data_IF_749472337600
#
_entry.id   IF_749472337600
#
_cell.length_a   1.000
_cell.length_b   1.000
_cell.length_c   1.000
_cell.angle_alpha   90.00
_cell.angle_beta   90.00
_cell.angle_gamma   90.00
#
_symmetry.space_group_name_H-M   'P 1'
#
loop_
_entity.id
_entity.type
_entity.pdbx_description
1 polymer ?
#
# COMPACT_ATOMS: atom_id res chain seq x y z
N UNK A 1 -16.83 -9.70 3.28
CA UNK A 1 -15.67 -8.63 2.73
C UNK A 1 -14.31 -8.60 2.41
N UNK A 2 -13.82 -9.77 2.68
CA UNK A 2 -12.51 -10.32 2.67
C UNK A 2 -12.56 -10.73 1.08
N UNK A 3 -13.45 -11.58 0.72
CA UNK A 3 -13.75 -11.96 -0.81
C UNK A 3 -14.26 -10.64 -1.51
N UNK A 4 -14.95 -9.92 -0.98
CA UNK A 4 -15.46 -8.72 -1.73
C UNK A 4 -14.06 -7.91 -2.27
N UNK A 5 -12.98 -7.55 -1.67
CA UNK A 5 -12.06 -7.54 -1.64
C UNK A 5 -11.01 -7.91 -2.69
N UNK A 6 -11.21 -9.24 -2.53
CA UNK A 6 -10.04 -10.18 -3.28
C UNK A 6 -10.57 -10.02 -5.06
N UNK A 7 -11.86 -10.05 -4.86
CA UNK A 7 -12.55 -9.92 -6.32
C UNK A 7 -12.12 -8.90 -6.97
N UNK A 8 -12.12 -7.56 -6.21
CA UNK A 8 -11.75 -6.64 -6.91
C UNK A 8 -10.58 -6.17 -6.96
N UNK A 9 -9.47 -6.97 -6.52
CA UNK A 9 -7.77 -7.30 -6.58
C UNK A 9 -7.92 -7.89 -7.51
N UNK A 10 -8.26 -8.84 -7.53
CA UNK A 10 -8.18 -9.99 -9.33
C UNK A 10 -8.62 -9.33 -10.39
N UNK A 11 -9.64 -8.40 -10.23
CA UNK A 11 -10.40 -7.86 -11.60
C UNK A 11 -9.61 -6.70 -11.57
N UNK A 12 -8.74 -5.97 -11.02
CA UNK A 12 -7.32 -5.00 -11.14
C UNK A 12 -6.44 -5.48 -12.01
N UNK A 13 -5.92 -7.21 -11.12
CA UNK A 13 -4.76 -7.64 -11.97
C UNK A 13 -5.12 -7.52 -13.30
N UNK A 14 -6.19 -7.90 -13.99
CA UNK A 14 -6.78 -8.66 -15.13
C UNK A 14 -6.83 -7.42 -16.15
N UNK A 15 -7.45 -6.28 -15.85
CA UNK A 15 -7.24 -4.82 -16.36
C UNK A 15 -6.63 -4.14 -16.24
N UNK A 16 -5.74 -4.30 -15.75
CA UNK A 16 -4.61 -3.40 -15.45
C UNK A 16 -4.39 -1.82 -15.28
N UNK A 17 -5.92 -1.48 -14.94
CA UNK A 17 -6.34 -0.11 -14.25
C UNK A 17 -7.77 -0.18 -13.55
N UNK A 18 -7.47 1.08 -12.93
CA UNK A 18 -9.19 0.93 -12.13
C UNK A 18 -10.35 1.44 -13.18
N UNK A 19 -10.45 1.18 -13.47
CA UNK A 19 -12.15 1.05 -14.37
C UNK A 19 -12.99 1.65 -13.08
N UNK A 20 -14.60 2.58 -13.99
CA UNK A 20 -15.46 3.22 -13.27
C UNK A 20 -15.71 2.01 -12.45
N UNK A 21 -16.29 1.00 -13.17
CA UNK A 21 -17.11 0.17 -12.16
C UNK A 21 -16.08 -0.48 -11.36
N UNK A 22 -14.93 -0.86 -11.12
CA UNK A 22 -13.93 -0.97 -9.89
C UNK A 22 -14.01 -0.04 -8.49
N UNK A 23 -13.93 1.51 -9.23
CA UNK A 23 -13.95 2.72 -8.49
C UNK A 23 -15.38 2.60 -8.04
N UNK A 24 -16.51 2.36 -8.37
CA UNK A 24 -17.50 2.34 -7.32
C UNK A 24 -17.68 1.38 -6.37
N UNK A 25 -17.55 0.25 -6.75
CA UNK A 25 -16.90 -0.94 -5.78
C UNK A 25 -15.93 -0.95 -4.21
N UNK A 26 -14.89 -0.52 -4.75
CA UNK A 26 -13.60 0.17 -3.70
C UNK A 26 -14.37 1.24 -2.75
N UNK A 27 -14.91 2.67 -3.48
CA UNK A 27 -16.13 3.14 -2.53
C UNK A 27 -17.07 2.98 -1.79
N UNK A 28 -18.08 1.63 -1.78
CA UNK A 28 -18.65 1.26 -0.94
C UNK A 28 -17.66 0.22 0.02
N UNK A 29 -16.64 -0.08 -0.48
CA UNK A 29 -16.40 -0.86 0.91
C UNK A 29 -15.12 0.17 1.63
N UNK A 30 -14.67 1.41 1.32
CA UNK A 30 -13.78 1.90 1.78
C UNK A 30 -14.18 3.07 2.09
N UNK A 31 -15.57 3.65 1.39
CA UNK A 31 -15.70 5.52 1.35
C UNK A 31 -14.84 6.62 0.64
N UNK A 32 -14.65 7.34 1.34
CA UNK A 32 -13.76 8.51 1.05
C UNK A 32 -12.14 7.98 0.93
N UNK A 33 -11.77 7.02 1.81
CA UNK A 33 -10.46 6.65 1.57
C UNK A 33 -9.94 5.52 0.34
N UNK A 34 -11.43 5.35 -0.28
CA UNK A 34 -10.98 4.38 -1.66
C UNK A 34 -10.38 5.96 -2.82
N UNK A 35 -10.49 7.04 -2.40
CA UNK A 35 -10.71 8.04 -3.32
C UNK A 35 -9.19 8.50 -2.88
N UNK A 36 -8.26 8.48 -1.76
CA UNK A 36 -7.69 9.11 -1.21
C UNK A 36 -6.12 7.75 -1.88
N UNK A 37 -6.76 6.38 -1.44
CA UNK A 37 -5.82 5.39 -1.99
C UNK A 37 -5.38 5.39 -3.68
N UNK A 38 -6.45 5.63 -4.71
CA UNK A 38 -6.18 6.01 -5.77
C UNK A 38 -5.41 7.30 -6.17
N UNK A 39 -5.15 8.35 -5.19
CA UNK A 39 -4.22 9.32 -5.39
C UNK A 39 -3.41 9.10 -5.27
N UNK A 40 -2.92 8.23 -4.73
CA UNK A 40 -1.61 7.99 -4.46
C UNK A 40 -1.02 6.79 -5.34
N UNK A 41 -1.82 6.03 -6.04
CA UNK A 41 -1.86 5.63 -7.02
C UNK A 41 -0.80 5.96 -8.11
N UNK A 42 -2.21 7.22 -8.58
CA UNK A 42 -2.04 7.99 -9.43
C UNK A 42 -1.02 8.93 -9.75
N UNK A 43 0.04 9.01 -8.48
CA UNK A 43 1.10 10.13 -7.92
C UNK A 43 1.91 9.23 -7.57
N UNK A 44 2.28 7.81 -8.08
CA UNK A 44 3.31 6.93 -8.09
C UNK A 44 3.97 6.68 -6.74
N UNK A 45 3.05 7.09 -5.48
CA UNK A 45 3.32 7.31 -4.23
C UNK A 45 3.97 6.06 -3.83
N UNK A 46 3.79 4.55 -4.30
CA UNK A 46 3.86 3.52 -4.04
C UNK A 46 4.91 3.38 -4.27
N UNK A 47 6.09 2.49 -3.79
CA UNK A 47 7.52 2.35 -3.89
C UNK A 47 7.90 0.91 -3.54
N UNK A 48 8.35 0.22 -4.61
CA UNK A 48 8.59 -0.98 -4.08
C UNK A 48 10.02 -1.42 -4.13
N UNK A 49 10.93 -1.24 -3.02
CA UNK A 49 12.67 -1.71 -3.05
C UNK A 49 13.03 -2.51 -2.95
N UNK A 50 13.46 -3.08 -3.86
CA UNK A 50 14.19 -4.80 -3.99
C UNK A 50 15.23 -4.65 -3.59
N UNK A 51 15.97 -5.38 -2.56
CA UNK A 51 17.32 -5.47 -1.99
C UNK A 51 18.27 -6.66 -3.04
N UNK A 52 19.58 -6.34 -3.32
CA UNK A 52 20.12 -7.40 -4.03
C UNK A 52 21.28 -7.51 -3.11
N UNK A 53 21.91 -8.96 -3.63
CA UNK A 53 21.64 -9.91 -4.12
C UNK A 53 20.42 -11.12 -3.57
N UNK A 54 19.93 -10.40 -1.97
CA UNK A 54 18.80 -11.24 -0.90
C UNK A 54 17.75 -11.43 -1.75
N UNK A 55 17.19 -10.64 -2.58
CA UNK A 55 15.65 -10.72 -3.32
C UNK A 55 14.84 -9.90 -2.22
N UNK A 56 15.38 -8.81 -1.48
CA UNK A 56 14.10 -8.93 -0.11
C UNK A 56 13.41 -7.66 -0.77
N UNK A 57 12.13 -7.59 -0.49
CA UNK A 57 11.48 -6.98 -1.27
C UNK A 57 10.56 -5.93 0.21
N UNK A 58 10.95 -4.61 0.22
CA UNK A 58 10.01 -4.05 1.17
C UNK A 58 9.20 -2.64 0.27
N UNK A 59 8.03 -2.49 0.71
CA UNK A 59 6.56 -1.81 0.21
C UNK A 59 7.05 -0.77 1.23
N UNK A 60 6.68 0.78 0.43
CA UNK A 60 6.66 2.21 0.87
C UNK A 60 5.94 2.64 -0.26
N UNK A 61 4.78 3.39 0.70
CA UNK A 61 4.25 4.42 0.21
C UNK A 61 4.63 5.63 0.75
N UNK A 62 4.71 6.67 0.22
CA UNK A 62 5.22 8.19 0.18
C UNK A 62 3.98 9.30 0.68
N UNK A 63 3.55 9.13 1.91
CA UNK A 63 2.33 10.40 2.41
C UNK A 63 2.53 11.66 2.37
N UNK A 64 2.05 12.23 2.42
CA UNK A 64 1.99 14.03 3.16
C UNK A 64 3.36 14.52 3.88
N UNK A 65 3.43 13.81 4.78
CA UNK A 65 4.52 13.98 5.57
C UNK A 65 5.77 13.21 6.30
N UNK A 66 5.24 12.00 5.81
CA UNK A 66 6.22 10.79 6.32
C UNK A 66 6.12 9.84 5.04
N UNK A 67 7.18 8.63 5.32
CA UNK A 67 6.79 6.97 4.45
C UNK A 67 6.40 6.25 5.05
N UNK A 68 5.85 5.40 4.73
CA UNK A 68 4.69 4.53 5.41
C UNK A 68 5.12 3.24 5.27
N UNK A 69 5.93 2.64 5.78
CA UNK A 69 6.43 0.86 5.86
C UNK A 69 5.00 0.01 5.75
N UNK A 70 5.35 -0.92 4.86
CA UNK A 70 3.60 -1.44 4.50
C UNK A 70 4.45 -2.98 4.08
N UNK A 71 3.38 -3.97 5.34
CA UNK A 71 3.63 -5.67 4.60
C UNK A 71 2.49 -5.89 4.32
N UNK A 72 2.43 -5.92 2.94
CA UNK A 72 1.26 -6.33 1.78
C UNK A 72 -0.01 -7.45 2.91
N UNK A 73 -0.90 -7.01 2.94
CA UNK A 73 -1.85 -7.52 3.49
C UNK A 73 -2.40 -7.45 4.98
N UNK A 74 -1.42 -7.22 5.61
CA UNK A 74 -0.94 -7.54 7.36
C UNK A 74 -0.81 -6.31 7.91
N UNK A 75 0.20 -5.05 7.22
CA UNK A 75 0.44 -3.82 8.27
C UNK A 75 1.13 -2.86 7.82
N UNK A 76 0.63 -1.44 7.72
CA UNK A 76 0.77 -0.44 7.95
C UNK A 76 1.21 0.69 8.83
N UNK A 77 2.67 1.07 8.62
CA UNK A 77 3.18 1.90 10.04
C UNK A 77 2.36 3.43 10.37
N UNK A 78 1.21 3.62 9.76
CA UNK A 78 0.21 5.00 10.13
C UNK A 78 -0.88 4.58 11.62
N UNK A 79 -1.18 5.95 11.89
CA UNK A 79 -1.87 5.93 13.19
C UNK A 79 -3.17 5.28 12.79
N UNK A 80 -3.83 5.87 11.52
CA UNK A 80 -4.97 5.28 10.66
C UNK A 80 -5.35 3.58 11.29
N UNK A 81 -3.88 2.96 11.13
CA UNK A 81 -4.10 1.31 10.66
C UNK A 81 -4.23 1.12 12.75
N UNK A 82 -3.11 1.30 13.19
CA UNK A 82 -3.16 1.24 14.60
C UNK A 82 -4.75 1.52 15.21
N UNK A 83 -5.17 2.43 14.98
CA UNK A 83 -6.05 2.71 15.97
C UNK A 83 -7.40 1.87 15.69
N UNK A 84 -7.61 2.05 14.05
CA UNK A 84 -9.06 1.24 13.66
C UNK A 84 -8.91 0.06 13.78
N UNK A 85 -7.48 -0.44 12.80
CA UNK A 85 -7.53 -1.55 12.17
C UNK A 85 -7.66 -2.53 13.73
N UNK A 86 -6.05 -2.48 14.52
CA UNK A 86 -5.00 -3.22 15.71
C UNK A 86 -6.21 -2.72 17.02
N UNK A 87 -6.62 -1.69 17.22
CA UNK A 87 -7.29 -1.53 18.23
C UNK A 87 -8.94 -1.51 17.93
N UNK A 88 -9.55 -0.79 17.19
CA UNK A 88 -11.33 -1.06 17.30
C UNK A 88 -12.05 -2.05 16.38
N UNK A 89 -10.44 -2.59 15.30
CA UNK A 89 -11.15 -3.51 14.22
C UNK A 89 -12.62 -2.97 13.50
N UNK A 90 -12.25 -1.49 12.86
CA UNK A 90 -13.26 -1.47 12.42
C UNK A 90 -13.13 -1.44 10.94
N UNK A 91 -12.01 -1.49 10.41
CA UNK A 91 -11.21 -1.57 8.88
C UNK A 91 -10.49 -3.04 8.92
N UNK A 92 -10.36 -3.59 7.58
CA UNK A 92 -9.19 -4.44 7.40
C UNK A 92 -8.12 -3.80 6.36
N UNK A 93 -8.15 -3.06 6.99
CA UNK A 93 -6.52 -1.84 6.55
C UNK A 93 -7.04 -0.70 6.39
N UNK A 94 -5.70 0.15 6.61
CA UNK A 94 -5.78 1.46 6.34
C UNK A 94 -5.67 1.71 4.29
N UNK A 95 -5.87 3.15 3.85
CA UNK A 95 -5.69 3.50 2.70
C UNK A 95 -4.21 3.51 1.96
N UNK A 96 -3.08 3.62 2.96
CA UNK A 96 -1.81 3.45 2.52
C UNK A 96 -2.22 1.83 1.88
N UNK A 97 -2.24 0.49 2.88
CA UNK A 97 -1.99 -0.44 2.14
C UNK A 97 -3.28 -0.54 0.96
N UNK A 98 -4.36 0.19 1.26
CA UNK A 98 -5.20 -0.12 0.06
C UNK A 98 -4.55 0.23 -1.38
N UNK A 99 -3.87 1.22 -1.26
CA UNK A 99 -3.08 2.05 -2.30
C UNK A 99 -1.76 0.71 -2.92
N UNK A 100 -1.40 0.55 -2.04
CA UNK A 100 0.13 -0.66 -2.21
C UNK A 100 -0.69 -1.88 -3.28
N UNK A 101 -2.10 -2.34 -2.29
CA UNK A 101 -1.87 -3.64 -2.85
C UNK A 101 -2.81 -3.24 -4.82
N UNK A 102 -3.61 -2.26 -4.59
CA UNK A 102 -4.42 -1.70 -6.22
C UNK A 102 -2.68 -1.58 -6.99
N UNK A 103 -1.76 -0.72 -6.47
CA UNK A 103 -0.53 -0.53 -7.31
C UNK A 103 0.27 -1.75 -7.69
N UNK A 104 -0.08 -2.43 -7.06
CA UNK A 104 1.20 -4.05 -7.18
C UNK A 104 0.40 -4.17 -8.42
N UNK A 105 -1.16 -4.69 -8.25
CA UNK A 105 -2.01 -5.37 -8.93
C UNK A 105 -1.69 -5.00 -11.06
N UNK A 106 -2.37 -3.40 -10.63
CA UNK A 106 -2.09 -2.85 -11.79
C UNK A 106 -0.50 -2.48 -12.55
N UNK A 107 0.43 -2.70 -11.41
CA UNK A 107 1.89 -2.45 -11.94
C UNK A 107 1.92 -0.65 -11.79
N UNK A 108 1.65 -0.10 -11.01
CA UNK A 108 1.59 1.55 -10.95
C UNK A 108 2.19 2.20 -9.84
N UNK A 109 3.40 1.86 -9.87
CA UNK A 109 4.29 1.81 -8.44
C UNK A 109 5.96 1.68 -9.74
N UNK A 110 6.66 2.99 -8.87
CA UNK A 110 8.01 2.92 -8.60
C UNK A 110 8.88 1.60 -8.10
N UNK A 111 10.03 1.22 -8.52
CA UNK A 111 10.56 0.31 -8.13
C UNK A 111 12.24 0.16 -8.32
N UNK A 112 13.09 0.39 -7.20
CA UNK A 112 14.33 0.88 -6.92
C UNK A 112 15.00 -0.88 -6.57
N UNK A 113 16.26 -1.09 -7.41
CA UNK A 113 16.91 -1.65 -6.90
C UNK A 113 18.13 -1.19 -6.28
N UNK A 114 18.40 -1.58 -4.85
CA UNK A 114 19.44 -1.36 -4.11
C UNK A 114 20.19 -2.52 -3.28
N UNK A 115 21.48 -2.39 -3.32
CA UNK A 115 22.36 -3.19 -2.67
C UNK A 115 22.07 -3.81 -1.31
N UNK A 116 22.13 -4.78 -0.95
CA UNK A 116 21.99 -5.26 0.61
C UNK A 116 22.69 -4.36 1.65
N UNK A 117 23.52 -3.98 1.20
CA UNK A 117 24.55 -2.86 2.29
C UNK A 117 23.60 -1.51 2.67
N UNK A 118 22.75 -1.33 2.05
CA UNK A 118 21.81 -0.22 2.27
C UNK A 118 20.56 -0.15 3.34
N UNK A 119 20.49 -1.86 3.21
CA UNK A 119 19.43 -2.57 3.90
C UNK A 119 18.77 -1.74 5.68
N UNK A 120 20.17 -2.23 5.94
CA UNK A 120 19.90 -1.59 7.46
C UNK A 120 19.68 0.23 7.87
N UNK A 121 20.33 0.81 6.96
CA UNK A 121 20.36 2.00 6.37
C UNK A 121 19.02 2.73 6.75
N UNK A 122 18.48 1.90 5.62
CA UNK A 122 16.96 2.50 4.76
C UNK A 122 15.85 2.02 5.99
N UNK A 123 16.20 0.89 6.31
CA UNK A 123 15.09 0.31 7.55
C UNK A 123 14.93 1.08 8.22
N UNK A 124 16.16 1.56 9.12
CA UNK A 124 15.78 2.12 9.94
C UNK A 124 15.68 4.00 9.66
N UNK A 125 15.74 3.94 9.09
CA UNK A 125 15.10 5.47 8.39
C UNK A 125 13.30 5.39 8.32
N UNK A 126 13.42 4.44 7.96
CA UNK A 126 11.54 3.99 7.58
C UNK A 126 10.82 3.76 9.16
N UNK A 127 11.83 3.54 9.68
CA UNK A 127 10.96 2.35 11.24
C UNK A 127 11.32 4.04 12.24
N UNK A 128 12.24 4.85 11.76
CA UNK A 128 11.91 5.95 13.01
C UNK A 128 10.85 7.21 12.86
N UNK A 129 10.45 6.96 11.74
CA UNK A 129 9.33 7.83 10.96
C UNK A 129 8.34 7.41 11.77
N UNK A 130 7.62 6.23 12.20
CA UNK A 130 6.95 5.74 13.12
C UNK A 130 6.26 6.08 14.65
N UNK A 131 7.16 6.78 14.97
CA UNK A 131 7.39 7.32 16.18
C UNK A 131 6.59 8.75 16.72
#
# INVERSE_FOLDING_TARGET
>A
MEGDLQEILDALKINGQITEDLREKLKKLYGVKAKKAEELVNTLAVKRYHFEPSGRIIWIVVGREQEYYIIPGLYCQCDDFYINVVIRRKMNGCYHMLAQSIAERIGAFENFTVPDSDFIRLNSEWKKQSV
#
